data_IF_055158648957
#
_entry.id   IF_055158648957
#
_cell.length_a   1.000
_cell.length_b   1.000
_cell.length_c   1.000
_cell.angle_alpha   90.00
_cell.angle_beta   90.00
_cell.angle_gamma   90.00
#
_symmetry.space_group_name_H-M   'P 1'
#
loop_
_entity.id
_entity.type
_entity.pdbx_description
1 polymer ?
#
# COMPACT_ATOMS: atom_id res chain seq x y z
N UNK A 1 3.35 7.12 -9.60
CA UNK A 1 4.84 7.54 -9.32
C UNK A 1 5.19 8.07 -8.06
N UNK A 2 4.69 9.38 -7.71
CA UNK A 2 5.22 9.35 -6.07
C UNK A 2 4.92 8.37 -5.26
N UNK A 3 3.56 7.63 -4.92
CA UNK A 3 3.39 6.93 -4.11
C UNK A 3 4.36 5.83 -3.81
N UNK A 4 4.81 5.09 -5.36
CA UNK A 4 5.62 4.33 -5.15
C UNK A 4 7.13 4.46 -5.00
N UNK A 5 7.79 5.70 -5.46
CA UNK A 5 8.71 6.22 -4.77
C UNK A 5 8.96 6.58 -3.62
N UNK A 6 7.96 7.15 -2.99
CA UNK A 6 8.08 7.02 -1.86
C UNK A 6 7.73 5.84 -0.57
N UNK A 7 6.79 4.58 -1.33
CA UNK A 7 7.37 3.70 -0.47
C UNK A 7 8.65 2.85 -1.16
N UNK A 8 9.48 2.68 -1.92
CA UNK A 8 10.26 2.05 -2.30
C UNK A 8 11.84 2.96 -1.04
N UNK A 9 11.69 3.89 -1.06
CA UNK A 9 12.81 5.09 -0.33
C UNK A 9 12.28 4.83 1.06
N UNK A 10 10.98 4.63 1.22
CA UNK A 10 11.10 4.42 3.10
C UNK A 10 11.51 2.74 2.94
N UNK A 11 10.83 1.75 2.02
CA UNK A 11 11.76 0.54 2.35
C UNK A 11 13.03 0.27 2.21
N UNK A 12 13.42 0.81 1.41
CA UNK A 12 15.41 1.33 1.02
C UNK A 12 16.04 1.76 3.03
N UNK A 13 15.37 2.94 3.18
CA UNK A 13 16.15 3.24 4.47
C UNK A 13 15.74 2.58 5.70
N UNK A 14 14.45 1.68 5.83
CA UNK A 14 14.24 0.95 6.89
C UNK A 14 15.52 -0.45 7.29
N UNK A 15 15.49 -1.20 5.70
CA UNK A 15 16.90 -1.96 5.49
C UNK A 15 17.86 -1.30 5.83
N UNK A 16 18.62 0.05 5.37
CA UNK A 16 19.76 0.37 6.06
C UNK A 16 20.13 0.74 7.68
N UNK A 17 18.88 1.08 7.56
CA UNK A 17 18.46 1.05 9.49
C UNK A 17 18.86 0.10 10.55
N UNK A 18 17.75 -0.87 9.79
CA UNK A 18 18.24 -2.45 10.28
C UNK A 18 19.63 -2.75 9.96
N UNK A 19 20.30 -2.82 9.44
CA UNK A 19 21.38 -3.29 9.16
C UNK A 19 22.70 -2.72 9.45
N UNK A 20 22.48 -0.91 10.01
CA UNK A 20 23.22 -0.15 10.60
C UNK A 20 23.09 -0.65 12.16
N UNK A 21 21.92 -1.01 12.58
CA UNK A 21 21.19 -1.65 14.16
C UNK A 21 22.29 -2.86 14.44
N UNK A 22 21.87 -3.50 13.33
CA UNK A 22 22.89 -4.63 13.64
C UNK A 22 24.60 -4.41 13.76
N UNK A 23 24.91 -3.91 12.92
CA UNK A 23 26.66 -3.72 13.27
C UNK A 23 27.13 -2.46 14.20
N UNK A 24 26.06 -1.88 14.92
CA UNK A 24 26.05 -1.20 16.11
C UNK A 24 25.85 -2.22 17.29
N UNK A 25 25.57 -3.54 17.15
CA UNK A 25 25.24 -4.88 17.95
C UNK A 25 26.53 -5.63 17.95
N UNK A 26 27.14 -5.37 16.65
CA UNK A 26 28.61 -5.96 16.38
C UNK A 26 28.20 -7.07 15.64
N UNK A 27 27.23 -7.62 15.23
CA UNK A 27 27.29 -8.36 14.10
C UNK A 27 28.01 -7.74 12.62
N UNK A 28 28.87 -9.10 12.06
CA UNK A 28 29.67 -8.49 10.68
C UNK A 28 29.03 -8.06 9.62
N UNK A 29 29.23 -7.02 8.74
CA UNK A 29 28.45 -6.78 7.88
C UNK A 29 28.06 -7.14 6.98
N UNK A 30 28.02 -8.16 6.36
CA UNK A 30 28.04 -9.14 5.44
C UNK A 30 26.93 -10.38 5.90
N UNK A 31 26.83 -10.62 7.24
CA UNK A 31 25.78 -11.29 7.84
C UNK A 31 24.60 -9.83 8.15
N UNK A 32 24.88 -8.85 8.86
CA UNK A 32 24.06 -7.49 9.12
C UNK A 32 22.87 -7.14 8.18
N UNK A 33 24.12 -7.44 6.64
CA UNK A 33 23.19 -7.00 5.42
C UNK A 33 22.63 -7.99 4.78
N UNK A 34 22.69 -9.69 5.26
CA UNK A 34 21.67 -10.42 5.05
C UNK A 34 20.29 -10.48 5.57
N UNK A 35 20.70 -10.43 7.31
CA UNK A 35 19.13 -10.34 8.24
C UNK A 35 18.95 -8.95 8.24
N UNK A 36 19.00 -7.81 7.87
CA UNK A 36 18.63 -6.50 7.51
C UNK A 36 17.55 -6.15 6.30
N UNK A 37 18.22 -7.25 5.15
CA UNK A 37 16.91 -7.58 3.82
C UNK A 37 16.58 -8.17 4.23
N UNK A 38 16.42 -9.08 5.35
CA UNK A 38 15.79 -10.60 4.76
C UNK A 38 14.24 -10.07 6.25
N UNK A 39 14.46 -9.10 7.19
CA UNK A 39 13.86 -8.60 7.97
C UNK A 39 12.64 -7.43 7.25
N UNK A 40 12.97 -7.32 6.18
CA UNK A 40 11.80 -6.64 4.73
C UNK A 40 11.58 -7.00 4.14
N UNK A 41 11.63 -8.24 3.79
CA UNK A 41 11.49 -9.57 2.41
C UNK A 41 9.75 -9.44 2.27
N UNK A 42 9.22 -8.69 3.07
CA UNK A 42 7.35 -8.81 2.86
C UNK A 42 7.32 -7.13 1.91
N UNK A 43 8.37 -6.12 2.74
CA UNK A 43 7.83 -4.90 2.00
C UNK A 43 8.85 -5.16 0.45
N UNK A 44 9.78 -5.65 0.25
CA UNK A 44 10.41 -5.93 -0.74
C UNK A 44 9.41 -6.66 -1.98
N UNK A 45 9.17 -7.55 -1.46
CA UNK A 45 7.79 -8.36 -1.97
C UNK A 45 6.76 -7.26 -3.08
N UNK A 46 5.97 -6.77 -1.89
CA UNK A 46 5.04 -5.17 -1.96
C UNK A 46 5.72 -4.50 -2.96
N UNK A 47 6.98 -3.77 -2.61
CA UNK A 47 7.22 -2.72 -3.41
C UNK A 47 7.90 -3.60 -4.78
N UNK A 48 8.30 -4.82 -5.48
CA UNK A 48 8.20 -5.28 -6.61
C UNK A 48 6.89 -5.04 -7.26
N UNK A 49 5.97 -5.38 -6.65
CA UNK A 49 4.44 -5.35 -7.15
C UNK A 49 4.13 -4.06 -7.52
N UNK A 50 4.19 -3.14 -6.93
CA UNK A 50 3.80 -2.02 -6.18
C UNK A 50 4.64 -0.81 -7.68
N UNK A 51 6.16 -1.56 -8.24
CA UNK A 51 6.74 -0.57 -9.12
C UNK A 51 6.38 -1.12 -10.41
N UNK A 52 6.03 -2.20 -10.34
CA UNK A 52 6.06 -2.64 -11.81
C UNK A 52 4.71 -2.77 -12.02
N UNK A 53 3.69 -2.46 -11.47
CA UNK A 53 1.87 -1.98 -11.54
C UNK A 53 2.15 -0.75 -12.23
N UNK A 54 3.06 0.38 -11.32
CA UNK A 54 2.92 1.31 -11.58
C UNK A 54 3.41 1.96 -12.85
N UNK A 55 4.83 1.26 -13.13
CA UNK A 55 5.46 1.36 -14.50
C UNK A 55 4.73 1.13 -15.35
N UNK A 56 3.85 -0.14 -15.85
CA UNK A 56 3.01 -0.77 -16.41
C UNK A 56 1.99 0.42 -17.39
N UNK A 57 1.23 1.00 -15.69
CA UNK A 57 0.07 2.17 -15.93
C UNK A 57 1.01 3.54 -16.66
N UNK A 58 1.92 3.57 -16.18
CA UNK A 58 2.26 4.86 -16.62
C UNK A 58 2.74 4.99 -18.44
N UNK A 59 3.77 3.40 -18.89
CA UNK A 59 3.44 3.35 -20.21
C UNK A 59 2.85 3.43 -20.99
N UNK A 60 1.48 2.33 -20.31
CA UNK A 60 0.45 2.17 -21.44
C UNK A 60 -0.45 3.19 -21.37
N UNK A 61 -0.56 4.47 -20.25
CA UNK A 61 -1.13 5.85 -20.58
C UNK A 61 -0.28 6.96 -21.19
N UNK A 62 1.23 6.67 -21.21
CA UNK A 62 2.19 7.60 -22.04
C UNK A 62 1.88 6.92 -24.02
N UNK A 63 1.82 5.55 -24.13
CA UNK A 63 1.20 5.19 -25.76
C UNK A 63 -0.29 5.68 -25.93
N UNK A 64 -1.17 5.76 -24.82
CA UNK A 64 -2.24 6.36 -25.10
C UNK A 64 -2.31 8.05 -25.47
N UNK A 65 -1.55 8.57 -24.75
CA UNK A 65 -1.25 10.26 -25.16
C UNK A 65 -0.58 10.76 -25.85
N UNK A 66 0.47 9.66 -26.90
CA UNK A 66 1.05 10.09 -28.05
C UNK A 66 -0.12 9.07 -29.04
N UNK A 67 -0.80 8.71 -29.15
CA UNK A 67 -1.75 7.72 -30.24
C UNK A 67 -0.78 7.38 -31.33
N UNK A 68 -1.61 7.10 -32.15
CA UNK A 68 -0.43 6.36 -33.44
C UNK A 68 0.68 6.12 -33.19
N UNK A 69 1.15 7.38 -32.76
CA UNK A 69 2.98 7.51 -32.75
C UNK A 69 3.25 6.84 -31.14
N UNK A 70 2.81 6.58 -30.55
CA UNK A 70 2.91 5.84 -29.03
C UNK A 70 2.98 4.34 -29.64
N UNK A 71 2.57 4.05 -30.91
CA UNK A 71 2.80 2.53 -31.37
C UNK A 71 4.15 2.72 -32.14
N UNK A 72 4.14 3.56 -32.72
CA UNK A 72 5.78 3.81 -33.82
C UNK A 72 6.64 3.27 -33.07
N UNK A 73 7.43 2.64 -33.28
CA UNK A 73 9.17 2.22 -32.96
C UNK A 73 10.55 2.84 -33.26
N UNK A 74 9.53 4.24 -33.85
CA UNK A 74 10.19 5.63 -34.20
C UNK A 74 10.20 6.51 -32.49
N UNK A 75 9.34 5.91 -31.74
CA UNK A 75 9.17 6.84 -29.89
C UNK A 75 9.87 5.96 -29.34
N UNK A 76 10.07 6.51 -28.40
CA UNK A 76 10.81 5.92 -26.76
C UNK A 76 9.62 5.07 -26.23
N UNK A 77 8.21 5.61 -26.48
CA UNK A 77 7.43 4.87 -25.44
C UNK A 77 6.68 4.07 -25.97
N UNK A 78 7.16 3.45 -26.95
CA UNK A 78 6.88 2.04 -27.66
C UNK A 78 7.79 1.38 -27.49
N UNK A 79 9.09 1.64 -26.95
CA UNK A 79 9.87 0.50 -26.48
C UNK A 79 9.70 0.58 -24.96
N UNK A 80 9.61 1.73 -24.48
CA UNK A 80 9.02 1.35 -22.76
C UNK A 80 7.87 0.79 -22.48
N UNK A 81 6.62 0.69 -23.11
CA UNK A 81 5.67 -0.74 -23.30
C UNK A 81 6.24 -1.77 -23.15
N UNK A 82 6.98 -1.84 -24.40
CA UNK A 82 7.35 -3.50 -24.32
C UNK A 82 8.23 -3.47 -22.89
N UNK A 83 9.29 -2.64 -23.11
CA UNK A 83 10.15 -3.30 -21.35
C UNK A 83 9.25 -3.13 -20.50
N UNK A 84 8.42 -2.36 -20.24
CA UNK A 84 7.89 -2.85 -18.99
C UNK A 84 7.28 -3.84 -18.62
N UNK A 85 7.21 -4.70 -19.37
CA UNK A 85 6.16 -6.16 -19.54
C UNK A 85 6.82 -7.25 -18.33
N UNK A 86 8.01 -7.37 -18.56
CA UNK A 86 8.99 -8.29 -18.11
C UNK A 86 8.63 -8.10 -16.85
N UNK A 87 8.58 -6.69 -16.28
CA UNK A 87 8.80 -6.44 -14.83
C UNK A 87 7.66 -7.18 -13.64
N UNK A 88 6.72 -7.47 -14.34
CA UNK A 88 6.05 -8.12 -13.79
C UNK A 88 6.02 -9.27 -13.68
N UNK A 89 6.83 -10.14 -13.85
CA UNK A 89 7.69 -11.73 -14.71
C UNK A 89 8.55 -11.59 -13.89
N UNK A 90 9.61 -11.09 -13.78
CA UNK A 90 10.93 -11.26 -13.10
C UNK A 90 10.98 -11.41 -12.05
N UNK A 91 11.77 -11.83 -11.07
CA UNK A 91 12.20 -11.44 -9.63
C UNK A 91 10.96 -12.11 -9.12
N UNK A 92 10.29 -12.99 -9.65
CA UNK A 92 9.48 -13.69 -9.29
C UNK A 92 7.77 -13.05 -9.78
N UNK A 93 6.73 -13.63 -10.26
CA UNK A 93 5.68 -12.95 -10.82
C UNK A 93 4.70 -12.51 -9.82
N UNK A 94 3.90 -11.04 -10.17
CA UNK A 94 3.42 -10.51 -9.10
C UNK A 94 2.55 -11.11 -8.28
N UNK A 95 2.17 -12.12 -8.87
CA UNK A 95 0.91 -13.17 -8.18
C UNK A 95 1.87 -14.35 -7.21
N UNK A 96 3.01 -14.85 -7.21
CA UNK A 96 3.95 -14.94 -6.17
C UNK A 96 4.50 -13.92 -5.59
N UNK A 97 4.86 -13.06 -5.51
CA UNK A 97 4.83 -11.91 -4.53
C UNK A 97 3.78 -11.30 -3.37
N UNK A 98 2.52 -11.40 -4.09
CA UNK A 98 1.57 -11.26 -3.16
C UNK A 98 0.92 -12.14 -2.20
N UNK A 99 1.73 -13.37 -3.25
CA UNK A 99 0.99 -14.55 -2.16
C UNK A 99 2.49 -14.69 -0.60
N UNK A 100 3.73 -14.47 -1.50
CA UNK A 100 4.31 -14.48 -0.04
C UNK A 100 4.48 -13.12 0.52
N UNK A 101 4.10 -12.01 0.49
CA UNK A 101 3.97 -10.98 0.88
C UNK A 101 3.08 -11.55 2.25
N UNK A 102 1.98 -11.85 2.23
CA UNK A 102 1.12 -12.79 3.40
C UNK A 102 2.07 -13.89 4.18
N UNK A 103 2.44 -14.97 3.54
CA UNK A 103 2.77 -15.82 4.03
C UNK A 103 4.54 -15.59 4.70
N UNK A 104 5.00 -14.65 4.79
CA UNK A 104 6.31 -14.31 4.95
C UNK A 104 5.56 -13.37 6.26
N UNK A 105 4.91 -12.44 6.52
CA UNK A 105 4.45 -11.88 7.53
C UNK A 105 3.37 -12.87 8.43
N UNK A 106 2.62 -13.91 8.21
CA UNK A 106 1.92 -15.39 9.46
C UNK A 106 3.17 -15.77 9.66
N UNK A 107 4.22 -16.24 8.99
CA UNK A 107 5.45 -16.77 9.45
C UNK A 107 5.85 -15.80 10.34
N UNK A 108 6.36 -14.98 10.73
CA UNK A 108 6.72 -13.94 11.80
C UNK A 108 6.12 -13.93 12.54
N UNK A 109 4.53 -14.08 12.45
CA UNK A 109 3.66 -13.83 13.93
C UNK A 109 3.80 -15.27 14.48
N UNK A 110 3.81 -16.17 13.57
CA UNK A 110 4.18 -17.85 14.46
C UNK A 110 5.49 -17.83 15.32
N UNK A 111 6.29 -17.36 14.51
CA UNK A 111 7.58 -16.71 15.23
C UNK A 111 7.80 -16.14 16.74
N UNK A 112 6.69 -15.39 16.49
CA UNK A 112 6.80 -14.30 18.02
C UNK A 112 7.66 -13.30 17.41
N UNK A 113 7.70 -12.75 16.37
CA UNK A 113 8.65 -11.96 15.97
C UNK A 113 7.37 -11.04 15.65
N UNK A 114 6.13 -10.80 15.69
CA UNK A 114 5.13 -9.82 15.24
C UNK A 114 3.99 -10.21 15.91
N UNK A 115 3.22 -9.66 17.09
CA UNK A 115 2.16 -9.84 17.54
C UNK A 115 0.91 -9.18 16.34
N UNK A 116 0.24 -9.82 15.41
CA UNK A 116 -0.94 -9.93 14.48
C UNK A 116 -2.33 -10.70 15.29
N UNK A 117 -2.58 -11.13 16.65
CA UNK A 117 -3.46 -11.52 17.38
C UNK A 117 -3.88 -10.31 18.51
N UNK A 118 -3.12 -10.04 19.19
CA UNK A 118 -3.49 -8.80 19.95
C UNK A 118 -4.36 -7.90 19.06
N UNK A 119 -3.84 -7.13 18.20
CA UNK A 119 -4.08 -6.05 17.17
C UNK A 119 -5.60 -6.69 16.71
N UNK A 120 -5.77 -8.42 16.15
CA UNK A 120 -6.68 -8.35 15.64
C UNK A 120 -7.95 -9.04 16.20
N UNK A 121 -7.70 -9.43 18.03
CA UNK A 121 -9.12 -9.24 18.56
C UNK A 121 -9.32 -7.74 19.00
N UNK A 122 -8.70 -7.10 18.80
CA UNK A 122 -9.01 -5.64 19.48
C UNK A 122 -9.89 -5.16 18.63
N UNK A 123 -9.76 -5.28 17.06
CA UNK A 123 -10.29 -4.63 16.14
C UNK A 123 -11.78 -5.75 16.08
N UNK A 124 -11.72 -6.93 16.41
CA UNK A 124 -13.24 -7.69 16.22
C UNK A 124 -13.93 -7.50 18.03
N UNK A 125 -13.15 -6.90 19.12
CA UNK A 125 -13.69 -6.10 19.94
C UNK A 125 -14.37 -4.94 19.53
N UNK A 126 -13.81 -4.09 18.89
CA UNK A 126 -14.30 -2.89 18.44
C UNK A 126 -15.62 -2.91 16.99
N UNK A 127 -15.70 -3.85 16.43
CA UNK A 127 -16.50 -4.68 15.62
C UNK A 127 -17.97 -4.57 16.33
N UNK A 128 -17.96 -5.14 17.51
CA UNK A 128 -19.14 -5.53 18.01
C UNK A 128 -19.28 -4.04 19.67
N UNK A 129 -18.56 -3.76 19.69
CA UNK A 129 -18.36 -2.12 20.46
C UNK A 129 -19.24 -0.98 20.24
N UNK A 130 -19.89 -0.22 20.78
CA UNK A 130 -20.00 1.10 20.05
C UNK A 130 -19.60 1.73 19.79
N UNK A 131 -19.43 2.04 18.01
CA UNK A 131 -18.61 2.98 17.58
C UNK A 131 -18.50 4.34 17.85
N UNK A 132 -17.36 4.48 17.99
CA UNK A 132 -16.75 5.83 18.38
C UNK A 132 -17.30 7.23 17.56
N UNK A 133 -18.36 8.36 18.30
CA UNK A 133 -18.88 9.10 17.21
C UNK A 133 -18.01 10.32 17.36
N UNK A 134 -16.78 10.55 18.00
CA UNK A 134 -16.18 11.34 18.04
C UNK A 134 -15.46 12.41 16.48
N UNK A 135 -15.58 13.48 16.17
CA UNK A 135 -15.24 14.33 15.41
C UNK A 135 -13.74 13.56 14.84
N UNK A 136 -13.65 13.53 13.52
CA UNK A 136 -11.99 13.32 13.22
C UNK A 136 -11.47 14.85 13.12
N UNK A 137 -9.76 14.18 13.13
CA UNK A 137 -9.32 15.55 13.44
C UNK A 137 -9.25 16.44 12.53
N UNK A 138 -8.85 17.44 13.13
CA UNK A 138 -8.78 19.22 12.33
C UNK A 138 -7.69 18.95 11.71
N UNK A 139 -6.79 18.52 11.58
CA UNK A 139 -5.41 18.44 11.43
C UNK A 139 -5.24 17.36 9.91
N UNK A 140 -5.47 17.89 8.89
CA UNK A 140 -4.93 17.13 7.68
C UNK A 140 -3.91 15.55 7.53
N UNK A 141 -3.24 15.58 8.03
CA UNK A 141 -2.01 14.76 8.26
C UNK A 141 -2.36 13.60 9.32
N UNK A 142 -3.57 14.18 10.71
CA UNK A 142 -3.78 13.70 11.58
C UNK A 142 -5.24 12.46 11.26
N UNK A 143 -5.65 13.11 10.56
CA UNK A 143 -6.96 12.48 9.90
C UNK A 143 -6.21 11.76 8.71
N UNK A 144 -5.60 12.11 8.27
CA UNK A 144 -4.69 10.93 7.09
C UNK A 144 -4.74 10.10 8.05
N UNK A 145 -3.95 9.94 8.39
CA UNK A 145 -3.00 8.92 9.97
C UNK A 145 -4.19 8.19 10.68
N UNK A 146 -5.43 8.80 10.85
CA UNK A 146 -6.45 8.05 11.22
C UNK A 146 -7.30 6.94 9.94
N UNK A 147 -6.89 7.44 8.64
CA UNK A 147 -7.46 6.54 7.68
C UNK A 147 -6.80 5.62 7.54
N UNK A 148 -5.66 5.51 7.78
CA UNK A 148 -4.38 4.68 7.56
C UNK A 148 -4.28 3.51 8.27
N UNK A 149 -4.94 4.04 9.74
CA UNK A 149 -4.96 3.31 10.86
C UNK A 149 -6.15 2.38 10.61
N UNK A 150 -7.23 3.02 10.28
CA UNK A 150 -8.23 2.40 9.96
C UNK A 150 -8.26 1.28 8.75
N UNK A 151 -7.27 1.28 7.66
CA UNK A 151 -7.19 0.61 6.76
C UNK A 151 -6.33 -0.98 7.05
N UNK A 152 -5.11 -0.28 8.00
CA UNK A 152 -5.16 -1.47 9.06
C UNK A 152 -6.16 -2.25 10.06
N UNK A 153 -6.58 -1.72 9.96
CA UNK A 153 -7.89 -1.85 11.13
C UNK A 153 -8.55 -3.51 9.51
N UNK A 154 -9.03 -3.00 8.61
CA UNK A 154 -10.14 -3.39 7.71
C UNK A 154 -8.79 -5.02 7.27
N UNK A 155 -7.22 -4.51 7.16
CA UNK A 155 -6.40 -6.01 6.63
C UNK A 155 -6.54 -7.06 7.58
N UNK A 156 -6.52 -6.28 9.05
CA UNK A 156 -6.43 -7.38 10.54
C UNK A 156 -7.77 -8.13 10.43
N UNK A 157 -8.89 -7.54 10.34
CA UNK A 157 -10.31 -8.11 10.43
C UNK A 157 -10.43 -9.01 9.36
N UNK A 158 -9.52 -8.60 8.05
CA UNK A 158 -9.93 -9.74 6.46
C UNK A 158 -9.33 -10.64 7.15
N UNK A 159 -7.66 -10.50 7.18
CA UNK A 159 -6.89 -11.44 7.68
C UNK A 159 -6.61 -12.66 8.66
N UNK A 160 -6.70 -11.40 9.54
CA UNK A 160 -7.30 -12.56 11.42
C UNK A 160 -8.16 -13.41 10.70
N UNK A 161 -9.50 -13.08 10.18
CA UNK A 161 -10.49 -13.86 9.99
C UNK A 161 -10.74 -15.36 9.12
N UNK A 162 -9.59 -14.53 8.06
CA UNK A 162 -9.81 -15.66 7.40
C UNK A 162 -8.69 -16.60 7.52
N UNK A 163 -7.73 -16.21 8.42
CA UNK A 163 -6.48 -17.57 9.27
C UNK A 163 -7.73 -18.18 10.10
N UNK A 164 -8.38 -17.72 11.15
CA UNK A 164 -8.96 -18.73 12.06
C UNK A 164 -10.08 -19.58 11.31
N UNK A 165 -10.76 -19.20 10.09
CA UNK A 165 -11.71 -20.01 9.75
C UNK A 165 -11.02 -21.10 8.61
N UNK A 166 -10.04 -20.65 7.75
CA UNK A 166 -9.24 -21.62 6.45
C UNK A 166 -8.22 -21.88 7.50
N UNK A 167 -7.58 -22.06 8.76
CA UNK A 167 -6.73 -22.43 8.90
C UNK A 167 -5.54 -23.08 8.52
N UNK A 168 -5.59 -24.07 7.92
CA UNK A 168 -4.70 -25.15 7.12
C UNK A 168 -4.85 -25.16 5.63
N UNK A 169 -6.11 -24.75 5.36
CA UNK A 169 -6.14 -24.25 4.10
C UNK A 169 -6.04 -23.24 3.36
N UNK A 170 -5.79 -21.80 4.65
CA UNK A 170 -5.52 -20.75 3.90
C UNK A 170 -4.82 -20.96 2.95
N UNK A 171 -3.26 -21.21 2.85
CA UNK A 171 -2.58 -21.33 1.77
C UNK A 171 -2.80 -21.77 0.41
N UNK A 172 -3.93 -22.39 0.16
CA UNK A 172 -4.57 -22.87 -0.85
C UNK A 172 -5.93 -22.13 -1.95
N UNK A 173 -6.40 -20.99 -0.44
CA UNK A 173 -6.93 -19.78 -1.17
C UNK A 173 -6.38 -18.53 -1.49
N UNK A 174 -5.50 -18.66 -2.93
CA UNK A 174 -5.03 -17.73 -3.64
C UNK A 174 -5.78 -16.38 -3.94
N UNK A 175 -7.04 -16.42 -3.92
CA UNK A 175 -7.85 -15.15 -4.58
C UNK A 175 -7.99 -14.73 -3.10
N UNK A 176 -7.69 -15.19 -1.73
CA UNK A 176 -8.43 -14.04 -0.65
C UNK A 176 -6.58 -13.96 -0.05
N UNK A 177 -5.58 -14.46 0.02
CA UNK A 177 -4.32 -14.10 0.07
C UNK A 177 -4.05 -12.97 -0.91
N UNK A 178 -4.21 -13.10 -1.96
CA UNK A 178 -4.17 -11.88 -3.14
C UNK A 178 -4.56 -10.30 -2.53
N UNK A 179 -6.16 -10.78 -2.49
CA UNK A 179 -6.61 -9.59 -1.82
C UNK A 179 -6.66 -9.02 -0.63
N UNK A 180 -5.86 -9.28 0.19
CA UNK A 180 -5.03 -9.65 1.50
C UNK A 180 -3.44 -8.74 0.97
N UNK A 181 -2.87 -9.23 0.45
CA UNK A 181 -1.61 -8.26 -0.21
C UNK A 181 -1.65 -6.99 -0.96
N UNK A 182 -2.86 -7.37 -1.89
CA UNK A 182 -3.35 -5.73 -2.25
C UNK A 182 -3.30 -4.36 -1.24
N UNK A 183 -4.56 -5.03 -0.20
CA UNK A 183 -4.96 -4.05 0.81
C UNK A 183 -3.68 -3.38 1.42
N UNK A 184 -2.73 -4.70 1.98
CA UNK A 184 -1.17 -3.97 2.31
C UNK A 184 -0.83 -3.08 1.75
N UNK A 185 -0.58 -3.57 0.40
CA UNK A 185 -0.13 -2.92 -0.96
C UNK A 185 -0.22 -1.19 -0.61
N UNK A 186 -1.56 -1.29 -0.89
CA UNK A 186 -2.06 0.31 -0.67
C UNK A 186 -1.93 1.08 0.45
N UNK A 187 -2.04 -0.10 1.32
CA UNK A 187 -2.67 0.67 2.80
C UNK A 187 -0.71 1.30 3.33
N UNK A 188 0.49 0.37 2.54
CA UNK A 188 1.56 0.64 2.96
C UNK A 188 2.37 2.11 2.38
N UNK A 189 1.82 2.18 0.69
CA UNK A 189 1.67 2.81 0.00
C UNK A 189 1.42 4.14 0.69
N UNK A 190 0.16 4.12 0.79
CA UNK A 190 -0.87 5.15 1.39
C UNK A 190 -0.18 6.06 2.50
N UNK A 191 0.12 5.43 3.46
CA UNK A 191 0.97 5.36 4.67
C UNK A 191 2.05 6.51 4.42
N UNK A 192 3.14 5.63 3.42
CA UNK A 192 4.39 6.21 3.18
C UNK A 192 4.12 7.41 2.35
N UNK A 193 3.03 7.86 1.63
CA UNK A 193 2.71 9.42 1.57
C UNK A 193 2.61 10.00 2.22
N UNK A 194 1.45 9.79 3.47
CA UNK A 194 1.24 10.61 4.43
C UNK A 194 2.61 11.36 5.00
N UNK A 195 3.18 10.24 5.21
CA UNK A 195 4.48 10.46 6.24
C UNK A 195 5.38 11.59 5.28
N UNK A 196 5.98 10.99 3.85
CA UNK A 196 6.65 11.96 3.26
C UNK A 196 6.20 13.45 3.26
N UNK A 197 4.32 13.56 2.81
CA UNK A 197 4.27 14.70 3.09
C UNK A 197 3.86 15.79 4.45
N UNK A 198 4.01 14.59 5.27
CA UNK A 198 3.86 15.74 6.28
C UNK A 198 5.52 15.81 7.27
N UNK A 199 6.32 15.20 6.52
CA UNK A 199 7.59 15.59 6.51
C UNK A 199 8.14 16.95 6.09
N UNK A 200 7.94 16.69 4.86
CA UNK A 200 8.10 17.84 3.70
C UNK A 200 7.38 19.08 4.24
N UNK A 201 6.14 18.54 4.68
CA UNK A 201 5.28 20.52 5.45
C UNK A 201 5.78 21.17 6.44
N UNK A 202 6.25 19.96 7.61
CA UNK A 202 7.23 20.43 8.72
C UNK A 202 8.56 20.35 8.49
N UNK A 203 9.34 20.26 7.57
CA UNK A 203 10.74 21.06 7.07
C UNK A 203 10.64 22.09 5.98
N UNK A 204 9.48 22.18 5.04
CA UNK A 204 9.63 23.07 4.26
C UNK A 204 8.70 24.36 4.19
N UNK A 205 7.76 23.86 5.15
CA UNK A 205 6.30 24.52 5.29
C UNK A 205 5.00 24.50 3.87
N UNK A 206 4.21 24.68 4.27
CA UNK A 206 2.71 24.38 3.33
C UNK A 206 2.71 24.59 2.27
N UNK A 207 3.90 25.51 1.79
CA UNK A 207 3.56 25.98 0.03
C UNK A 207 4.16 25.27 -0.52
N UNK A 208 5.48 24.72 -0.13
CA UNK A 208 6.40 23.43 -0.50
C UNK A 208 5.42 22.06 -0.51
N UNK A 209 4.80 22.17 0.65
CA UNK A 209 3.74 20.63 0.63
C UNK A 209 2.80 20.53 -0.43
N UNK A 210 2.28 22.04 -0.81
CA UNK A 210 0.96 22.20 -1.51
C UNK A 210 0.39 20.90 -2.66
N UNK A 211 1.38 20.73 -3.76
CA UNK A 211 1.37 19.66 -4.67
C UNK A 211 1.18 18.02 -4.25
N UNK A 212 2.52 17.91 -3.58
CA UNK A 212 2.34 16.64 -2.91
C UNK A 212 1.15 16.49 -1.81
N UNK A 213 0.42 17.48 -1.01
CA UNK A 213 -0.83 17.05 -0.40
C UNK A 213 -2.18 17.05 -1.26
N UNK A 214 -2.08 17.87 -2.53
CA UNK A 214 -3.19 16.88 -3.33
C UNK A 214 -2.91 15.59 -4.26
N UNK A 215 -1.51 15.03 -4.17
CA UNK A 215 -0.91 13.68 -4.35
C UNK A 215 -1.78 12.82 -3.26
N UNK A 216 -1.27 13.49 -2.02
CA UNK A 216 -1.43 12.48 -0.88
C UNK A 216 -3.05 12.33 -0.74
N UNK A 217 -3.88 13.50 -0.68
CA UNK A 217 -5.29 12.89 -0.27
C UNK A 217 -6.15 12.77 -1.78
N UNK A 218 -5.33 12.62 -2.79
CA UNK A 218 -6.18 11.63 -3.94
C UNK A 218 -5.73 10.56 -4.02
N UNK A 219 -4.60 9.89 -3.61
CA UNK A 219 -4.13 8.37 -3.38
C UNK A 219 -5.19 8.03 -2.55
N UNK A 220 -5.01 8.37 -1.30
CA UNK A 220 -5.62 8.16 -0.20
C UNK A 220 -7.41 7.79 0.06
N UNK A 221 -7.82 8.91 -0.76
CA UNK A 221 -9.13 8.49 -1.46
C UNK A 221 -9.44 7.39 -1.95
N UNK A 222 -8.47 7.24 -3.11
CA UNK A 222 -8.86 6.79 -4.28
C UNK A 222 -8.14 5.42 -3.66
N UNK A 223 -7.53 4.40 -2.66
CA UNK A 223 -7.41 3.84 -2.25
C UNK A 223 -8.01 3.01 -1.63
N UNK A 224 -8.93 3.96 -0.51
CA UNK A 224 -9.75 3.69 0.40
C UNK A 224 -10.89 2.75 -0.05
N UNK A 225 -11.33 2.72 -1.75
CA UNK A 225 -12.05 2.02 -2.27
C UNK A 225 -11.51 0.90 -2.70
N UNK A 226 -10.27 1.05 -3.38
CA UNK A 226 -10.01 -0.33 -3.51
C UNK A 226 -9.28 -1.02 -2.56
N UNK A 227 -9.39 -0.84 -1.20
CA UNK A 227 -9.50 -1.39 -0.05
C UNK A 227 -10.48 -2.30 0.29
N UNK A 228 -12.00 -1.40 -0.23
CA UNK A 228 -13.00 -1.67 0.26
C UNK A 228 -13.51 -2.61 -0.65
N UNK A 229 -13.33 -2.71 -1.93
CA UNK A 229 -13.65 -3.71 -2.75
C UNK A 229 -13.04 -4.94 -2.74
N UNK A 230 -11.58 -5.00 -2.34
CA UNK A 230 -10.58 -6.14 -2.37
C UNK A 230 -10.97 -6.82 -1.06
N UNK A 231 -11.31 -6.21 0.28
CA UNK A 231 -11.65 -6.77 1.80
C UNK A 231 -13.18 -7.44 1.65
N UNK A 232 -13.82 -6.85 0.79
CA UNK A 232 -15.26 -7.39 0.36
C UNK A 232 -15.17 -8.70 -0.40
N UNK A 233 -14.77 -8.50 -1.21
CA UNK A 233 -14.52 -9.75 -2.27
C UNK A 233 -13.94 -11.39 -1.45
N UNK A 234 -12.24 -10.74 -0.62
CA UNK A 234 -12.20 -11.71 0.29
C UNK A 234 -13.09 -12.58 1.11
N UNK A 235 -13.94 -11.16 2.06
CA UNK A 235 -14.48 -11.85 3.12
C UNK A 235 -16.14 -12.63 2.25
N UNK A 236 -16.70 -12.16 1.46
CA UNK A 236 -17.30 -13.19 1.08
C UNK A 236 -16.91 -14.41 0.60
N UNK A 237 -15.82 -14.70 0.04
CA UNK A 237 -14.96 -15.85 -0.25
C UNK A 237 -15.23 -16.87 0.48
N UNK A 238 -15.09 -16.74 2.04
CA UNK A 238 -15.07 -17.13 3.16
C UNK A 238 -16.29 -17.05 4.14
N UNK A 239 -16.86 -15.66 4.64
CA UNK A 239 -17.35 -15.76 5.96
C UNK A 239 -19.18 -15.39 4.91
N UNK A 240 -20.24 -16.00 5.98
CA UNK A 240 -21.24 -16.25 5.59
C UNK A 240 -22.17 -15.59 7.43
N UNK A 241 -23.48 -15.55 6.63
CA UNK A 241 -24.81 -15.02 7.77
C UNK A 241 -24.61 -13.81 8.31
N UNK A 242 -24.25 -13.61 9.72
CA UNK A 242 -24.60 -12.59 10.13
C UNK A 242 -23.26 -12.18 10.61
N UNK A 243 -22.19 -12.76 10.43
CA UNK A 243 -20.85 -12.37 10.65
C UNK A 243 -20.29 -11.47 9.34
N UNK A 244 -20.48 -12.32 8.32
CA UNK A 244 -20.12 -11.60 7.14
C UNK A 244 -20.70 -10.19 7.01
N UNK A 245 -21.99 -10.18 7.48
CA UNK A 245 -22.95 -8.80 7.61
C UNK A 245 -21.91 -7.91 8.50
N UNK A 246 -21.64 -8.47 9.43
CA UNK A 246 -20.79 -7.18 10.77
C UNK A 246 -19.71 -6.86 10.26
N UNK A 247 -18.96 -7.79 9.03
CA UNK A 247 -17.54 -7.99 8.82
C UNK A 247 -17.65 -6.80 7.75
N UNK A 248 -18.97 -6.79 6.76
CA UNK A 248 -18.66 -6.07 5.67
C UNK A 248 -19.52 -4.70 5.97
N UNK A 249 -20.18 -4.71 7.40
CA UNK A 249 -20.28 -2.96 8.07
C UNK A 249 -18.86 -2.81 8.52
N UNK A 250 -17.81 -3.32 9.16
CA UNK A 250 -16.74 -3.31 9.21
C UNK A 250 -15.47 -2.54 8.26
N UNK A 251 -15.83 -3.31 6.88
CA UNK A 251 -15.32 -2.88 5.65
C UNK A 251 -15.56 -1.55 5.68
N UNK A 252 -16.80 -1.37 5.27
CA UNK A 252 -17.58 -0.10 4.98
C UNK A 252 -17.36 1.50 5.96
N UNK A 253 -16.63 0.66 7.21
CA UNK A 253 -16.98 2.27 8.42
C UNK A 253 -14.96 2.19 8.27
N UNK A 254 -14.35 1.22 8.25
CA UNK A 254 -12.73 1.34 8.19
C UNK A 254 -12.32 1.69 6.76
N UNK A 255 -12.61 1.90 5.49
CA UNK A 255 -12.48 2.31 4.83
C UNK A 255 -13.36 3.44 4.09
N UNK A 256 -13.97 3.96 5.01
CA UNK A 256 -14.62 5.78 4.99
C UNK A 256 -13.61 6.70 4.54
N UNK A 257 -13.49 7.61 3.77
CA UNK A 257 -12.69 8.66 3.95
C UNK A 257 -13.65 10.15 3.82
N UNK A 258 -13.32 10.73 3.85
CA UNK A 258 -14.00 12.23 3.35
C UNK A 258 -14.05 12.64 2.06
N UNK A 259 -14.66 13.37 1.13
CA UNK A 259 -15.06 13.03 -0.07
C UNK A 259 -13.96 14.18 -0.38
N UNK A 260 -13.26 13.96 -1.41
CA UNK A 260 -12.27 15.08 -1.98
C UNK A 260 -12.52 14.88 -2.93
N UNK A 261 -12.11 16.41 -3.73
CA UNK A 261 -12.07 16.59 -4.93
C UNK A 261 -11.26 16.27 -5.94
N UNK A 262 -10.88 15.35 -6.14
CA UNK A 262 -9.71 14.57 -6.87
C UNK A 262 -9.60 15.21 -8.45
N UNK A 263 -11.04 15.96 -9.08
CA UNK A 263 -10.46 16.49 -10.35
C UNK A 263 -9.80 17.49 -10.39
N UNK A 264 -10.07 18.22 -9.03
CA UNK A 264 -9.25 19.35 -9.02
C UNK A 264 -7.91 19.56 -9.11
N UNK A 265 -7.57 18.22 -7.67
CA UNK A 265 -6.19 18.43 -7.71
C UNK A 265 -5.58 17.61 -8.60
N UNK A 266 -5.85 16.50 -9.38
CA UNK A 266 -5.15 15.72 -10.81
C UNK A 266 -5.07 17.56 -11.65
N UNK A 267 -5.58 18.23 -11.55
CA UNK A 267 -5.71 19.46 -12.59
C UNK A 267 -4.34 20.57 -12.40
N UNK A 268 -4.38 20.62 -10.52
CA UNK A 268 -3.48 21.38 -10.20
C UNK A 268 -1.85 21.01 -10.27
N UNK A 269 -1.64 19.27 -9.96
CA UNK A 269 -0.72 18.30 -10.24
C UNK A 269 -0.39 18.64 -11.55
N UNK A 270 -1.17 18.20 -12.58
CA UNK A 270 -0.98 18.22 -13.93
C UNK A 270 -0.83 19.38 -14.82
N UNK A 271 -0.82 20.47 -14.65
CA UNK A 271 -0.61 21.56 -14.65
C UNK A 271 0.63 22.03 -14.36
N UNK A 272 1.40 21.76 -12.92
CA UNK A 272 2.66 21.45 -12.71
C UNK A 272 3.66 20.64 -14.13
N UNK A 273 3.54 19.80 -13.83
CA UNK A 273 4.20 18.75 -14.65
C UNK A 273 4.15 18.89 -15.89
N UNK A 274 2.92 19.75 -16.48
CA UNK A 274 2.75 20.76 -17.99
C UNK A 274 3.87 21.68 -18.00
N UNK A 275 3.85 22.33 -17.02
CA UNK A 275 4.54 23.59 -16.88
C UNK A 275 6.40 23.59 -16.89
N UNK A 276 6.26 22.39 -16.16
CA UNK A 276 8.03 22.24 -16.09
C UNK A 276 8.01 21.08 -17.28
N UNK A 277 7.90 20.46 -18.22
CA UNK A 277 7.57 19.65 -18.73
C UNK A 277 8.26 18.06 -18.51
N UNK A 278 8.42 18.15 -16.74
CA UNK A 278 8.93 16.70 -16.50
C UNK A 278 8.36 16.36 -15.31
N UNK A 279 8.47 15.63 -14.35
CA UNK A 279 8.37 14.85 -13.10
C UNK A 279 8.78 15.51 -12.36
N UNK A 280 7.88 16.52 -11.30
CA UNK A 280 8.88 17.60 -10.54
C UNK A 280 8.50 17.75 -8.90
N UNK A 281 8.57 15.73 -8.18
CA UNK A 281 8.00 16.06 -6.85
C UNK A 281 9.16 15.01 -6.23
#
# INVERSE_FOLDING_TARGET
TYAAETAVYRATQNIDDAIAALEAEGVEHGEATLKGIAAFAPECAMMKVLCSDVADYVVDEAVQIHGGMGYSAETQVERAYRDARINKIFEGTNEINRMLTVDMILKKAMKGEMDLMGPAMEVANELTGIPDFSPPPSDVYERHLMYIKNFKKSILMVAGSAAQKLMMTLAKEQEILMSIADMMNWTYAAESVVLRVQKLNNAKGAEAAALPLDIMQTYVYSVADKINVAGKDALIGFAEGDELKMMLMGMKRFTKVDPFNCKEARRRVAGACIEKNEYCF
#
